data_IF_490910287023
#
_entry.id   IF_490910287023
#
_cell.length_a   1.000
_cell.length_b   1.000
_cell.length_c   1.000
_cell.angle_alpha   90.00
_cell.angle_beta   90.00
_cell.angle_gamma   90.00
#
_symmetry.space_group_name_H-M   'P 1'
#
loop_
_entity.id
_entity.type
_entity.pdbx_description
1 polymer ?
#
# COMPACT_ATOMS: atom_id res chain seq x y z
N UNK A 1 15.65 -1.36 -7.48
CA UNK A 1 14.07 -1.68 -7.92
C UNK A 1 14.20 -2.58 -9.14
N UNK A 2 15.08 -2.19 -10.06
CA UNK A 2 14.78 -2.68 -11.45
C UNK A 2 14.36 -4.16 -11.15
N UNK A 3 14.83 -5.04 -10.49
CA UNK A 3 14.66 -6.38 -10.41
C UNK A 3 13.47 -6.97 -9.83
N UNK A 4 12.78 -6.24 -9.14
CA UNK A 4 11.62 -6.48 -8.38
C UNK A 4 10.29 -6.00 -9.83
N UNK A 5 10.84 -4.77 -10.40
CA UNK A 5 9.69 -4.38 -11.35
C UNK A 5 9.90 -5.32 -12.36
N UNK A 6 10.93 -6.07 -13.19
CA UNK A 6 11.18 -7.14 -13.97
C UNK A 6 10.28 -8.52 -13.98
N UNK A 7 10.56 -8.85 -12.21
CA UNK A 7 10.36 -10.47 -11.93
C UNK A 7 8.58 -10.21 -11.49
N UNK A 8 8.32 -8.97 -10.41
CA UNK A 8 6.33 -9.14 -10.50
C UNK A 8 5.27 -8.31 -11.08
N UNK A 9 6.19 -7.63 -12.32
CA UNK A 9 5.33 -7.13 -12.60
C UNK A 9 4.51 -6.19 -11.68
N UNK A 10 4.64 -5.05 -11.64
CA UNK A 10 4.35 -4.31 -10.44
C UNK A 10 4.50 -2.70 -11.64
N UNK A 11 3.15 -2.29 -11.38
CA UNK A 11 2.81 -0.68 -12.39
C UNK A 11 3.69 0.24 -12.02
N UNK A 12 4.30 0.11 -10.76
CA UNK A 12 5.22 1.11 -10.14
C UNK A 12 5.46 0.74 -9.12
N UNK A 13 7.21 1.32 -8.76
CA UNK A 13 7.97 1.30 -7.37
C UNK A 13 8.78 2.23 -7.12
N UNK A 14 8.48 2.49 -5.22
CA UNK A 14 9.23 3.48 -5.26
C UNK A 14 10.21 3.22 -4.62
N UNK A 15 11.55 3.51 -4.34
CA UNK A 15 12.63 3.34 -2.89
C UNK A 15 13.94 3.97 -2.80
N UNK A 16 14.71 4.13 -2.10
CA UNK A 16 15.40 4.72 -1.90
C UNK A 16 16.87 4.42 -2.51
N UNK A 17 17.59 5.55 -3.33
CA UNK A 17 19.15 4.59 -3.84
C UNK A 17 20.23 5.18 -3.36
N UNK A 18 20.57 3.97 -3.32
CA UNK A 18 22.34 3.93 -3.03
C UNK A 18 22.97 4.68 -3.79
N UNK A 19 23.85 4.95 -3.36
CA UNK A 19 24.85 5.91 -4.42
C UNK A 19 26.16 5.28 -4.39
N UNK A 20 26.23 4.66 -6.00
CA UNK A 20 27.61 4.31 -6.02
C UNK A 20 28.60 5.18 -6.88
N UNK A 21 29.70 5.00 -6.71
CA UNK A 21 30.76 5.83 -7.07
C UNK A 21 31.46 4.39 -7.32
N UNK A 22 32.43 4.29 -9.00
CA UNK A 22 33.42 3.29 -9.24
C UNK A 22 32.93 1.89 -8.85
N UNK A 23 31.82 1.91 -8.91
CA UNK A 23 31.20 0.49 -8.68
C UNK A 23 31.35 -0.07 -7.19
N UNK A 24 31.56 1.04 -6.17
CA UNK A 24 32.01 0.92 -4.84
C UNK A 24 30.57 1.68 -4.23
N UNK A 25 29.88 0.83 -3.05
CA UNK A 25 29.04 1.83 -2.03
C UNK A 25 29.78 3.16 -1.63
N UNK A 26 28.96 4.37 -1.26
CA UNK A 26 29.92 5.40 -0.97
C UNK A 26 29.20 5.64 0.53
N UNK A 27 27.95 4.78 1.00
CA UNK A 27 27.86 5.06 1.81
C UNK A 27 26.56 6.10 1.91
N UNK A 28 26.54 7.00 0.88
CA UNK A 28 25.74 8.04 0.78
C UNK A 28 23.75 7.61 0.05
N UNK A 29 23.04 8.21 0.56
CA UNK A 29 21.77 7.60 0.24
C UNK A 29 20.82 9.04 -0.66
N UNK A 30 20.18 8.73 -1.54
CA UNK A 30 19.52 9.35 -2.53
C UNK A 30 17.81 9.52 -1.33
N UNK A 31 17.28 10.06 -0.94
CA UNK A 31 16.11 9.78 -0.40
C UNK A 31 14.74 9.97 -0.93
N UNK A 32 14.19 8.65 -1.66
CA UNK A 32 12.70 9.27 -2.39
C UNK A 32 12.17 9.22 -1.81
N UNK A 33 11.92 8.08 -0.78
CA UNK A 33 10.54 8.30 0.66
C UNK A 33 11.47 8.03 2.10
N UNK A 34 11.30 9.32 2.38
CA UNK A 34 11.35 9.84 3.63
C UNK A 34 10.27 9.05 4.57
N UNK A 35 11.05 8.52 5.69
CA UNK A 35 10.65 7.93 7.30
C UNK A 35 9.20 8.82 7.30
N UNK A 36 9.78 10.25 7.60
CA UNK A 36 8.53 11.35 8.01
C UNK A 36 7.69 11.99 6.87
N UNK A 37 8.09 11.68 5.60
CA UNK A 37 7.24 12.46 4.60
C UNK A 37 6.98 11.18 3.18
N UNK A 38 6.32 10.51 3.75
CA UNK A 38 6.02 9.01 2.67
C UNK A 38 5.02 9.61 1.92
N UNK A 39 4.21 11.17 2.57
CA UNK A 39 2.97 11.82 1.32
C UNK A 39 3.50 12.11 0.22
N UNK A 40 4.94 12.41 -0.01
CA UNK A 40 5.42 12.84 -1.18
C UNK A 40 5.46 11.79 -2.35
N UNK A 41 5.97 10.73 -2.08
CA UNK A 41 6.04 9.70 -2.90
C UNK A 41 4.24 9.13 -2.81
N UNK A 42 3.64 9.21 -1.78
CA UNK A 42 2.34 8.65 -2.01
C UNK A 42 1.35 9.39 -3.18
N UNK A 43 1.48 11.24 -3.15
CA UNK A 43 1.16 11.62 -3.61
C UNK A 43 0.86 11.22 -5.15
N UNK A 44 2.64 11.25 -5.60
CA UNK A 44 2.81 10.40 -6.91
C UNK A 44 2.02 9.65 -7.61
N UNK A 45 2.49 8.68 -6.62
CA UNK A 45 1.37 7.24 -6.89
C UNK A 45 0.26 8.08 -7.39
N UNK A 46 -1.08 8.50 -6.72
CA UNK A 46 -2.54 8.80 -6.65
C UNK A 46 -2.48 9.54 -7.61
N UNK A 47 -1.80 10.41 -7.77
CA UNK A 47 -1.75 11.11 -9.23
C UNK A 47 -1.58 10.58 -10.49
N UNK A 48 -0.47 9.69 -10.27
CA UNK A 48 -0.13 8.80 -11.34
C UNK A 48 -1.18 7.78 -11.68
N UNK A 49 -2.16 7.36 -11.03
CA UNK A 49 -3.26 6.16 -11.01
C UNK A 49 -4.68 7.04 -11.28
N UNK A 50 -4.76 8.18 -11.31
CA UNK A 50 -5.87 9.04 -10.65
C UNK A 50 -6.95 8.05 -9.45
N UNK A 51 -6.04 8.12 -8.47
CA UNK A 51 -6.85 7.67 -7.01
C UNK A 51 -7.22 8.53 -6.34
N UNK A 52 -8.23 8.15 -5.39
CA UNK A 52 -8.09 9.17 -4.13
C UNK A 52 -7.58 8.04 -2.37
N UNK A 53 -6.94 8.42 -1.84
CA UNK A 53 -6.49 8.00 -0.62
C UNK A 53 -6.97 6.47 0.14
N UNK A 54 -8.19 7.21 -0.23
CA UNK A 54 -9.21 6.65 0.70
C UNK A 54 -10.24 5.49 0.02
N UNK A 55 -9.76 5.02 -1.19
CA UNK A 55 -10.09 4.16 -2.42
C UNK A 55 -8.54 2.97 -2.35
N UNK A 56 -7.49 3.35 -1.62
CA UNK A 56 -6.58 2.00 -1.82
C UNK A 56 -6.12 1.72 -0.52
N UNK A 57 -5.69 0.29 -0.52
CA UNK A 57 -5.04 -0.23 0.72
C UNK A 57 -3.95 -0.44 0.68
N UNK A 58 -3.18 -0.48 2.05
CA UNK A 58 -2.24 -0.93 1.93
C UNK A 58 -1.41 -1.58 3.03
N UNK A 59 -0.53 -2.30 2.40
CA UNK A 59 -0.01 -3.99 3.56
C UNK A 59 1.24 -3.55 3.76
N UNK A 60 1.88 -3.82 5.44
CA UNK A 60 2.85 -4.27 5.76
C UNK A 60 3.10 -4.74 7.16
N UNK A 61 4.35 -4.32 7.55
CA UNK A 61 4.44 -5.19 8.95
C UNK A 61 5.02 -3.94 10.04
N UNK A 62 5.60 -2.80 9.84
CA UNK A 62 6.25 -1.87 10.66
C UNK A 62 5.75 -0.70 10.81
N UNK A 63 6.40 0.32 11.43
CA UNK A 63 5.81 1.44 12.55
C UNK A 63 5.90 2.28 10.69
N UNK A 64 6.25 2.20 10.36
CA UNK A 64 6.63 3.17 8.66
C UNK A 64 4.94 2.95 8.15
N UNK A 65 4.71 2.28 8.58
CA UNK A 65 2.83 1.76 7.89
C UNK A 65 1.94 2.57 8.31
N UNK A 66 2.51 3.21 9.94
CA UNK A 66 1.18 3.39 11.01
C UNK A 66 0.24 4.83 10.42
N UNK A 67 1.43 5.84 10.02
CA UNK A 67 0.92 7.06 9.56
C UNK A 67 -0.09 6.78 8.14
N UNK A 68 0.10 5.68 7.40
CA UNK A 68 -0.06 5.34 5.87
C UNK A 68 -1.31 4.83 6.49
N UNK A 69 -1.58 3.69 7.17
CA UNK A 69 -2.98 3.06 7.81
C UNK A 69 -4.09 4.26 8.22
N UNK A 70 -3.81 5.32 8.95
CA UNK A 70 -4.63 6.06 9.19
C UNK A 70 -5.41 6.79 7.85
N UNK A 71 -4.65 6.70 6.91
CA UNK A 71 -5.07 7.46 5.70
C UNK A 71 -5.79 6.71 4.98
N UNK A 72 -5.41 5.82 4.45
CA UNK A 72 -6.11 4.74 3.44
C UNK A 72 -7.64 4.26 3.60
N UNK A 73 -7.80 3.66 2.97
CA UNK A 73 -9.40 3.17 3.08
C UNK A 73 -9.43 1.51 3.95
N UNK A 74 -7.79 1.21 3.47
CA UNK A 74 -7.98 -0.12 4.16
C UNK A 74 -6.65 -0.39 4.62
N UNK A 75 -6.08 -0.61 5.80
CA UNK A 75 -4.58 -0.58 6.43
C UNK A 75 -4.93 -2.50 6.79
N UNK A 76 -4.22 -3.04 6.41
CA UNK A 76 -3.74 -4.38 6.16
C UNK A 76 -2.00 -4.61 7.43
N UNK A 77 -2.12 -5.25 8.53
CA UNK A 77 -0.96 -5.36 8.72
C UNK A 77 -0.77 -6.85 8.56
N UNK A 78 0.51 -7.16 8.04
CA UNK A 78 1.08 -8.61 7.32
C UNK A 78 2.33 -9.14 8.14
N UNK A 79 2.12 -9.65 9.21
CA UNK A 79 3.31 -10.13 10.62
C UNK A 79 3.68 -9.46 11.09
N UNK A 80 3.32 -8.33 11.68
CA UNK A 80 3.85 -7.09 12.00
C UNK A 80 4.69 -7.57 13.26
N UNK A 81 5.82 -6.46 13.17
CA UNK A 81 7.23 -6.80 14.13
C UNK A 81 6.76 -6.11 15.51
N UNK A 82 5.57 -5.49 15.72
CA UNK A 82 5.43 -4.62 16.82
C UNK A 82 3.97 -4.50 17.16
N UNK A 83 3.70 -4.65 18.16
CA UNK A 83 2.06 -4.36 18.62
C UNK A 83 1.58 -3.26 18.56
N UNK A 84 2.65 -1.98 18.30
CA UNK A 84 1.75 -0.70 18.09
C UNK A 84 1.56 -0.57 16.38
N UNK A 85 1.92 -1.25 15.58
CA UNK A 85 1.79 -1.66 13.89
C UNK A 85 0.09 -2.34 14.11
N UNK A 86 -0.03 -3.70 15.00
CA UNK A 86 -1.19 -4.03 15.14
C UNK A 86 -2.83 -3.34 15.14
N UNK A 87 -2.00 -2.20 16.51
CA UNK A 87 -3.16 -1.65 16.90
C UNK A 87 -3.77 -0.43 16.15
N UNK A 88 -2.51 -0.46 14.65
CA UNK A 88 -3.43 1.31 14.10
C UNK A 88 -3.75 0.32 12.39
N UNK A 89 -3.32 -0.67 12.38
CA UNK A 89 -4.29 -1.60 11.07
C UNK A 89 -5.73 -2.30 11.09
N UNK A 90 -6.38 -1.92 10.15
CA UNK A 90 -8.04 -2.44 10.58
C UNK A 90 -7.57 -3.64 10.51
N UNK A 91 -6.78 -4.52 9.46
CA UNK A 91 -6.66 -5.79 9.69
C UNK A 91 -5.84 -6.35 10.08
N UNK A 92 -5.42 -7.63 11.13
CA UNK A 92 -3.95 -8.02 11.30
C UNK A 92 -4.07 -9.26 10.41
N UNK A 93 -3.18 -9.93 9.86
CA UNK A 93 -3.09 -11.24 8.96
C UNK A 93 -1.65 -11.53 9.67
N UNK A 94 -1.90 -13.09 10.06
CA UNK A 94 -0.43 -13.39 10.84
C UNK A 94 -0.50 -15.04 9.66
N UNK A 95 0.40 -15.05 8.87
CA UNK A 95 0.38 -16.07 7.83
C UNK A 95 1.89 -16.11 7.41
N UNK A 96 2.31 -17.17 6.89
CA UNK A 96 3.27 -17.63 5.76
C UNK A 96 2.92 -17.73 4.77
N UNK A 97 1.60 -16.88 4.37
CA UNK A 97 1.73 -16.89 3.07
C UNK A 97 0.89 -15.66 2.53
N UNK A 98 1.33 -14.60 1.77
CA UNK A 98 0.96 -12.96 1.48
C UNK A 98 -0.86 -13.32 0.61
N UNK A 99 -0.73 -13.79 0.07
CA UNK A 99 -2.18 -14.68 -0.37
C UNK A 99 -3.54 -14.55 0.64
N UNK A 100 -3.03 -14.87 2.28
CA UNK A 100 -4.56 -14.21 2.92
C UNK A 100 -4.84 -13.06 3.03
N UNK A 101 -3.77 -12.00 2.41
CA UNK A 101 -4.40 -10.49 2.30
C UNK A 101 -5.76 -10.49 1.42
N UNK A 102 -5.53 -11.59 0.03
CA UNK A 102 -6.82 -11.11 -1.09
C UNK A 102 -8.21 -11.42 -0.48
N UNK A 103 -8.47 -12.03 0.79
CA UNK A 103 -9.77 -12.57 1.10
C UNK A 103 -9.95 -10.94 1.63
N UNK A 104 -9.41 -10.04 2.27
CA UNK A 104 -9.84 -8.57 2.85
C UNK A 104 -9.61 -7.58 1.59
N UNK A 105 -9.49 -7.87 0.68
CA UNK A 105 -9.17 -6.85 -0.49
C UNK A 105 -10.38 -6.60 -1.43
N UNK A 106 -10.60 -8.04 -2.07
CA UNK A 106 -11.71 -8.97 -2.46
C UNK A 106 -13.42 -9.02 -2.23
N UNK A 107 -13.31 -8.92 -0.82
CA UNK A 107 -14.47 -8.65 -0.46
C UNK A 107 -15.17 -7.44 -0.31
N UNK A 108 -14.27 -6.15 -0.51
CA UNK A 108 -14.79 -4.78 -0.59
C UNK A 108 -15.59 -4.69 -1.80
N UNK A 109 -15.22 -5.07 -3.04
CA UNK A 109 -15.19 -5.49 -4.78
C UNK A 109 -16.79 -6.04 -4.81
N UNK A 110 -17.32 -6.98 -3.64
CA UNK A 110 -18.89 -7.11 -3.84
C UNK A 110 -20.04 -5.76 -3.44
N UNK A 111 -19.46 -5.65 -2.31
CA UNK A 111 -20.40 -4.54 -1.51
C UNK A 111 -20.48 -3.35 -2.43
N UNK A 112 -19.45 -2.74 -3.23
CA UNK A 112 -19.37 -1.62 -4.54
C UNK A 112 -20.61 -1.86 -5.16
N UNK A 113 -20.26 -3.59 -6.22
CA UNK A 113 -21.46 -4.25 -6.67
C UNK A 113 -22.71 -4.46 -6.45
N UNK A 114 -23.03 -4.56 -4.61
CA UNK A 114 -24.22 -4.93 -4.68
C UNK A 114 -25.40 -3.52 -3.99
N UNK A 115 -24.15 -2.31 -3.71
CA UNK A 115 -25.12 -1.15 -3.86
C UNK A 115 -25.06 -0.18 -4.98
N UNK A 116 -24.65 -0.55 -6.27
CA UNK A 116 -24.44 0.41 -7.23
C UNK A 116 -25.82 0.00 -8.57
N UNK A 117 -25.67 -1.86 -8.07
CA UNK A 117 -27.15 -2.40 -8.66
C UNK A 117 -28.33 -1.78 -7.99
N UNK A 118 -28.01 -1.87 -6.34
CA UNK A 118 -29.65 -1.83 -6.46
C UNK A 118 -30.25 -0.24 -6.09
N UNK A 119 -28.97 0.84 -6.37
CA UNK A 119 -29.26 2.37 -6.85
C UNK A 119 -29.71 2.44 -8.47
N UNK A 120 -29.41 1.10 -9.75
CA UNK A 120 -29.58 1.64 -10.32
C UNK A 120 -31.15 0.66 -10.39
N UNK A 121 -31.20 -0.04 -9.95
CA UNK A 121 -32.74 -0.89 -9.40
C UNK A 121 -33.97 0.11 -9.27
N UNK A 122 -33.36 0.74 -8.39
CA UNK A 122 -34.31 2.22 -7.95
C UNK A 122 -34.82 3.34 -8.34
N UNK A 123 -34.17 3.86 -9.62
CA UNK A 123 -34.27 4.75 -10.70
C UNK A 123 -34.70 4.53 -11.80
N UNK A 124 -35.54 2.91 -11.78
CA UNK A 124 -36.42 2.18 -13.20
C UNK A 124 -37.85 2.48 -12.52
N UNK A 125 -38.23 2.85 -11.23
CA UNK A 125 -39.42 2.82 -10.81
C UNK A 125 -40.04 4.18 -10.32
#
# INVERSE_FOLDING_TARGET
MERIKREIKVDDSIANELIIQNGLLTGNVKVNVSFHNKDKALRHILQKFNTKIIECAAVGDDETLILLFKKVGLGIAFNPTEKTVEKHADVVVKSNDLRQVLSHLLKQRNSQIHYNSKQYLSQKT
#
